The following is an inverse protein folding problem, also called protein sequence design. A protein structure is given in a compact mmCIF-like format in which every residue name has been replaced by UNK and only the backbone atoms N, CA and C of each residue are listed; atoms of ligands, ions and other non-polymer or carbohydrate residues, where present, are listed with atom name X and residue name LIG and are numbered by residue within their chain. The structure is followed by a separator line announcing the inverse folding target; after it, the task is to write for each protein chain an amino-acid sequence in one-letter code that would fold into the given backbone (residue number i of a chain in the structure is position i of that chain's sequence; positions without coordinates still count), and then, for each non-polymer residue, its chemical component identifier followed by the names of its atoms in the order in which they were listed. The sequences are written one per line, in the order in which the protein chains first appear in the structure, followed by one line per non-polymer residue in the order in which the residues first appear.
data_IF_692059474911
#
_entry.id   IF_692059474911
#
_cell.length_a   1.000
_cell.length_b   1.000
_cell.length_c   1.000
_cell.angle_alpha   90.00
_cell.angle_beta   90.00
_cell.angle_gamma   90.00
#
_symmetry.space_group_name_H-M   'P 1'
#
loop_
_entity.id
_entity.type
_entity.pdbx_description
1 polymer ?
#
# COMPACT_ATOMS: atom_id res chain seq x y z
N UNK A 1 28.21 42.86 62.39
CA UNK A 1 29.23 41.57 62.83
C UNK A 1 29.46 40.96 61.52
N UNK A 2 30.15 40.91 60.73
CA UNK A 2 31.38 40.11 60.43
C UNK A 2 31.31 38.90 60.85
N UNK A 3 31.98 37.91 59.98
CA UNK A 3 32.64 38.40 58.51
C UNK A 3 32.57 36.73 57.69
N UNK A 4 32.44 36.89 56.33
CA UNK A 4 32.99 35.58 55.24
C UNK A 4 33.98 34.89 55.05
N UNK A 5 33.92 33.67 55.21
CA UNK A 5 34.81 32.65 53.83
C UNK A 5 36.27 32.07 54.34
N UNK A 6 36.70 31.36 54.17
CA UNK A 6 37.61 31.76 52.77
C UNK A 6 37.46 30.27 51.75
N UNK A 7 37.85 31.14 50.14
CA UNK A 7 38.05 30.37 49.21
C UNK A 7 39.59 29.96 49.17
N UNK A 8 40.02 28.79 48.69
CA UNK A 8 41.23 28.55 48.03
C UNK A 8 41.02 28.39 46.53
N UNK A 9 42.15 28.97 45.83
CA UNK A 9 42.02 28.36 45.06
C UNK A 9 43.51 28.18 44.42
N UNK A 10 44.10 26.81 44.15
CA UNK A 10 45.38 26.75 43.51
C UNK A 10 45.89 27.24 42.37
N UNK A 11 47.18 27.87 42.09
CA UNK A 11 47.25 28.80 40.90
C UNK A 11 48.58 27.76 39.84
N UNK A 12 47.78 27.92 38.36
CA UNK A 12 49.11 27.83 37.74
C UNK A 12 50.36 26.99 37.59
N UNK A 13 50.38 26.18 36.37
CA UNK A 13 51.89 26.45 35.68
C UNK A 13 51.05 26.29 34.27
N UNK A 14 50.89 27.55 33.21
CA UNK A 14 51.18 27.15 31.81
C UNK A 14 52.85 26.83 31.02
N UNK A 15 52.43 25.59 30.56
CA UNK A 15 54.04 25.65 29.49
C UNK A 15 53.34 23.91 28.36
N UNK A 16 53.69 25.13 27.34
CA UNK A 16 53.39 24.12 26.19
C UNK A 16 54.85 24.54 24.67
N UNK A 17 55.32 24.15 24.15
CA UNK A 17 55.08 22.78 23.42
C UNK A 17 55.88 21.32 22.98
N UNK A 18 55.32 20.55 22.83
CA UNK A 18 56.40 19.61 21.63
C UNK A 18 57.24 18.82 21.66
N UNK A 19 57.37 17.55 22.25
CA UNK A 19 58.16 16.53 21.17
C UNK A 19 57.21 15.15 21.17
N UNK A 20 57.21 14.79 20.11
CA UNK A 20 56.38 13.29 20.07
C UNK A 20 57.82 11.95 20.46
N UNK A 21 57.25 11.01 21.06
CA UNK A 21 58.00 9.58 21.18
C UNK A 21 56.70 8.29 20.92
N UNK A 22 57.35 7.23 20.64
CA UNK A 22 56.48 6.62 20.09
C UNK A 22 56.03 5.28 21.03
N UNK A 23 54.86 4.49 21.35
CA UNK A 23 54.74 3.22 22.00
C UNK A 23 55.02 1.97 21.61
N UNK A 24 55.80 1.28 21.88
CA UNK A 24 56.43 -0.02 21.41
C UNK A 24 55.49 -0.53 20.86
N UNK A 25 55.87 -1.62 19.70
CA UNK A 25 55.07 -2.20 18.74
C UNK A 25 54.90 -3.73 19.85
N UNK A 26 53.49 -3.82 20.25
CA UNK A 26 53.74 -5.27 20.42
C UNK A 26 53.56 -6.60 19.28
N UNK A 27 54.15 -7.52 19.31
CA UNK A 27 54.63 -8.44 18.57
C UNK A 27 53.88 -9.87 18.62
N UNK A 28 52.16 -10.27 18.65
CA UNK A 28 51.71 -11.06 18.85
C UNK A 28 50.51 -11.41 17.99
N UNK A 29 50.78 -11.08 16.31
CA UNK A 29 49.32 -11.94 15.65
C UNK A 29 50.54 -11.60 14.06
N UNK A 30 49.87 -13.09 13.51
CA UNK A 30 50.68 -13.75 12.46
C UNK A 30 50.68 -13.15 11.15
N UNK A 31 49.60 -12.18 11.09
CA UNK A 31 48.88 -11.74 9.76
C UNK A 31 49.51 -10.04 9.74
N UNK A 32 50.85 -9.94 9.04
CA UNK A 32 51.59 -9.14 9.14
C UNK A 32 52.99 -8.70 8.08
N UNK A 33 52.20 -9.40 6.81
CA UNK A 33 53.18 -9.79 5.40
C UNK A 33 52.43 -9.22 4.10
N UNK A 34 52.14 -7.94 4.64
CA UNK A 34 51.66 -7.47 2.70
C UNK A 34 52.69 -6.15 2.35
N UNK A 35 53.16 -6.40 1.10
CA UNK A 35 53.98 -5.46 0.80
C UNK A 35 53.25 -4.31 -0.03
N UNK A 36 54.05 -2.91 0.22
CA UNK A 36 52.64 -2.37 -0.93
C UNK A 36 53.84 -1.73 -1.94
N UNK A 37 53.24 -1.95 -2.98
CA UNK A 37 53.85 -1.60 -4.58
C UNK A 37 54.78 0.01 -4.44
N UNK A 38 55.92 -0.14 -4.82
CA UNK A 38 56.39 1.21 -4.84
C UNK A 38 56.60 1.58 -6.62
N UNK A 39 55.75 2.51 -6.74
CA UNK A 39 55.87 3.20 -7.97
C UNK A 39 56.32 4.70 -7.62
N UNK A 40 57.54 5.46 -7.57
CA UNK A 40 57.84 6.68 -7.89
C UNK A 40 58.35 7.24 -8.73
N UNK A 41 57.70 8.12 -10.02
CA UNK A 41 58.38 9.48 -10.35
C UNK A 41 57.69 10.97 -10.66
N UNK A 42 57.91 12.48 -10.14
CA UNK A 42 58.48 12.79 -10.91
C UNK A 42 57.06 13.87 -11.25
N UNK A 43 56.91 14.99 -10.13
CA UNK A 43 56.13 16.17 -10.45
C UNK A 43 56.80 16.75 -11.66
N UNK A 44 55.89 17.70 -12.56
CA UNK A 44 56.63 18.88 -13.32
C UNK A 44 55.36 20.01 -13.50
N UNK A 45 55.68 21.32 -12.52
CA UNK A 45 55.01 22.32 -12.70
C UNK A 45 55.43 23.07 -14.34
N UNK A 46 54.44 23.71 -14.97
CA UNK A 46 54.86 24.76 -16.56
C UNK A 46 53.06 25.16 -16.14
N UNK A 47 53.19 26.62 -16.04
CA UNK A 47 52.19 27.38 -16.47
C UNK A 47 51.91 27.83 -17.82
N UNK A 48 50.93 27.52 -18.76
CA UNK A 48 50.69 29.28 -19.19
C UNK A 48 49.41 28.87 -20.28
N UNK A 49 48.42 29.91 -20.59
CA UNK A 49 48.04 30.17 -21.44
C UNK A 49 46.91 29.50 -22.50
N UNK A 50 46.28 30.57 -23.59
CA UNK A 50 45.19 30.20 -24.79
C UNK A 50 45.17 28.87 -25.07
N UNK A 51 43.79 28.49 -25.22
CA UNK A 51 43.54 28.06 -26.19
C UNK A 51 41.76 27.15 -26.01
N UNK A 52 40.57 27.99 -27.04
CA UNK A 52 39.70 27.70 -27.19
C UNK A 52 39.81 26.89 -28.80
N UNK A 53 39.09 25.74 -28.73
CA UNK A 53 38.78 24.23 -30.02
C UNK A 53 37.38 24.39 -30.38
N UNK A 54 36.51 24.75 -31.16
CA UNK A 54 35.42 24.50 -32.11
C UNK A 54 34.81 23.05 -31.94
N UNK A 55 33.63 23.16 -31.68
CA UNK A 55 32.42 21.55 -31.62
C UNK A 55 32.93 21.62 -32.79
N UNK A 56 32.57 20.31 -33.54
CA UNK A 56 32.29 19.66 -34.73
C UNK A 56 30.67 18.88 -34.85
N UNK A 57 30.35 18.41 -35.72
CA UNK A 57 28.89 18.16 -35.57
C UNK A 57 28.65 16.35 -35.54
N UNK A 58 27.10 16.64 -35.28
CA UNK A 58 26.73 15.21 -35.03
C UNK A 58 27.36 14.32 -36.53
N UNK A 59 27.07 12.42 -36.01
CA UNK A 59 26.83 11.29 -36.76
C UNK A 59 25.56 10.47 -36.38
N UNK A 60 24.13 10.49 -37.10
CA UNK A 60 23.20 9.88 -37.26
C UNK A 60 23.30 8.78 -38.07
N UNK A 61 23.61 7.41 -37.41
CA UNK A 61 22.81 6.54 -37.89
C UNK A 61 21.18 6.41 -37.50
N UNK A 62 20.45 5.83 -38.90
CA UNK A 62 19.33 5.71 -39.15
C UNK A 62 19.23 4.02 -39.12
N UNK A 63 18.38 3.15 -38.76
CA UNK A 63 18.41 2.20 -39.11
C UNK A 63 17.16 1.86 -39.32
N UNK A 64 15.94 1.91 -40.25
CA UNK A 64 15.29 1.27 -40.79
C UNK A 64 15.01 0.01 -41.15
N UNK A 65 14.57 -0.31 -40.34
CA UNK A 65 13.58 -1.92 -40.51
C UNK A 65 12.30 -1.82 -40.37
N UNK A 66 11.29 -1.40 -41.60
CA UNK A 66 9.91 -1.49 -41.41
C UNK A 66 9.99 -2.96 -41.83
N UNK A 67 9.00 -3.30 -40.87
CA UNK A 67 8.39 -4.38 -40.96
C UNK A 67 6.81 -4.75 -40.77
N UNK A 68 5.90 -5.06 -41.76
CA UNK A 68 4.55 -4.57 -42.22
C UNK A 68 3.46 -5.46 -41.43
N UNK A 69 2.70 -4.88 -40.93
CA UNK A 69 1.22 -5.62 -41.13
C UNK A 69 1.06 -7.08 -39.92
N UNK A 70 1.16 -6.69 -38.71
CA UNK A 70 -0.18 -7.70 -37.84
C UNK A 70 -1.24 -6.72 -37.24
N UNK A 71 -2.65 -7.51 -38.25
CA UNK A 71 -3.81 -6.64 -38.08
C UNK A 71 -4.63 -7.33 -36.64
N UNK A 72 -5.82 -6.16 -36.32
CA UNK A 72 -6.14 -6.31 -34.99
C UNK A 72 -7.29 -7.34 -35.41
N UNK A 73 -7.47 -8.06 -34.97
CA UNK A 73 -8.98 -9.38 -35.20
C UNK A 73 -9.99 -8.43 -34.55
N UNK A 74 -11.39 -8.44 -35.56
CA UNK A 74 -12.28 -7.79 -34.65
C UNK A 74 -13.30 -8.58 -34.26
N UNK A 75 -14.31 -8.17 -33.68
CA UNK A 75 -14.90 -8.95 -32.55
C UNK A 75 -15.65 -9.70 -33.42
N UNK A 76 -15.65 -11.40 -33.24
CA UNK A 76 -16.52 -12.36 -33.76
C UNK A 76 -17.86 -11.97 -33.39
N UNK A 77 -19.03 -12.12 -34.08
CA UNK A 77 -20.24 -11.92 -33.72
C UNK A 77 -21.24 -12.90 -33.87
N UNK A 78 -21.22 -13.85 -32.55
CA UNK A 78 -21.88 -14.81 -32.55
C UNK A 78 -23.28 -14.70 -33.04
N UNK A 79 -23.58 -15.28 -34.37
CA UNK A 79 -25.02 -15.13 -35.24
C UNK A 79 -25.83 -17.04 -34.58
N UNK A 80 -27.03 -16.84 -33.96
CA UNK A 80 -27.72 -17.97 -33.73
C UNK A 80 -27.98 -18.63 -34.91
N UNK A 81 -27.65 -20.06 -35.37
CA UNK A 81 -28.33 -20.57 -36.67
C UNK A 81 -29.55 -21.85 -35.94
N UNK A 82 -30.80 -21.89 -36.30
CA UNK A 82 -31.70 -22.81 -36.49
C UNK A 82 -31.89 -23.70 -37.87
N UNK A 83 -32.07 -25.44 -37.89
CA UNK A 83 -33.33 -25.61 -38.00
C UNK A 83 -33.70 -26.60 -36.80
N UNK A 84 -33.77 -27.77 -36.22
CA UNK A 84 -34.94 -28.75 -37.78
C UNK A 84 -36.46 -29.03 -37.01
N UNK A 85 -37.39 -29.19 -37.84
CA UNK A 85 -38.36 -30.09 -37.09
C UNK A 85 -38.64 -31.51 -38.04
N UNK A 86 -39.33 -32.37 -37.41
CA UNK A 86 -40.40 -33.36 -38.24
C UNK A 86 -41.25 -33.38 -37.63
N UNK A 87 -42.32 -33.31 -38.73
CA UNK A 87 -44.18 -33.60 -38.89
C UNK A 87 -45.07 -33.40 -37.79
N UNK A 88 -45.44 -32.09 -37.67
CA UNK A 88 -46.66 -31.45 -39.21
C UNK A 88 -48.21 -32.64 -39.24
N UNK A 89 -49.16 -32.48 -38.87
CA UNK A 89 -50.52 -32.72 -39.59
C UNK A 89 -51.44 -31.05 -39.36
N UNK A 90 -52.07 -30.33 -40.09
CA UNK A 90 -52.78 -29.47 -40.05
C UNK A 90 -54.17 -29.55 -39.69
N UNK A 91 -54.79 -28.63 -39.18
CA UNK A 91 -56.30 -27.98 -39.86
C UNK A 91 -56.57 -26.58 -39.23
N UNK A 92 -57.42 -26.20 -39.45
CA UNK A 92 -58.10 -24.94 -39.32
C UNK A 92 -59.09 -24.23 -39.15
N UNK A 93 -58.93 -23.15 -37.84
CA UNK A 93 -59.42 -22.12 -38.13
C UNK A 93 -59.28 -20.97 -36.41
N UNK A 94 -58.82 -19.57 -37.50
CA UNK A 94 -58.84 -18.39 -36.53
C UNK A 94 -60.41 -17.76 -36.25
N UNK A 95 -60.57 -16.65 -35.72
CA UNK A 95 -59.59 -15.52 -34.73
C UNK A 95 -60.30 -15.55 -33.61
N UNK A 96 -59.43 -13.87 -32.77
CA UNK A 96 -59.67 -12.77 -33.40
C UNK A 96 -59.07 -12.14 -32.45
N UNK A 97 -58.22 -11.00 -33.11
CA UNK A 97 -57.62 -9.77 -32.25
C UNK A 97 -58.57 -8.05 -32.85
N UNK A 98 -58.71 -7.56 -32.17
CA UNK A 98 -60.04 -6.28 -32.24
C UNK A 98 -58.78 -4.80 -32.60
N UNK A 99 -58.19 -4.05 -34.07
CA UNK A 99 -57.89 -2.89 -33.75
C UNK A 99 -58.78 -2.15 -34.70
N UNK A 100 -60.08 -1.24 -34.00
CA UNK A 100 -60.39 -0.66 -34.65
C UNK A 100 -59.84 0.80 -35.38
N UNK A 101 -59.97 0.85 -36.55
CA UNK A 101 -59.65 2.33 -37.21
C UNK A 101 -60.48 2.72 -38.08
N UNK A 102 -61.22 3.24 -38.07
CA UNK A 102 -62.19 4.69 -39.05
C UNK A 102 -63.29 4.29 -40.04
N UNK A 103 -63.83 5.23 -40.34
CA UNK A 103 -64.46 5.50 -41.47
C UNK A 103 -65.09 5.18 -42.80
N UNK A 104 -66.53 4.61 -42.30
CA UNK A 104 -67.47 6.50 -43.38
C UNK A 104 -67.85 5.58 -44.76
N UNK A 105 -68.95 5.47 -45.03
CA UNK A 105 -69.88 6.11 -46.02
C UNK A 105 -70.22 4.48 -47.22
N UNK A 106 -71.71 4.24 -47.46
CA UNK A 106 -72.18 3.51 -48.47
C UNK A 106 -73.86 2.81 -47.45
N UNK A 107 -75.16 2.52 -48.25
CA UNK A 107 -75.23 2.69 -49.15
C UNK A 107 -75.62 0.98 -49.84
N UNK A 108 -76.93 0.33 -50.13
CA UNK A 108 -78.06 0.65 -50.14
C UNK A 108 -78.76 -0.81 -50.56
N UNK A 109 -79.82 -0.73 -50.53
CA UNK A 109 -81.18 -1.74 -50.60
C UNK A 109 -80.90 -3.16 -51.19
N UNK A 110 -82.25 -4.34 -50.85
CA UNK A 110 -82.11 -5.62 -51.31
C UNK A 110 -82.22 -6.46 -50.41
N UNK A 111 -83.23 -7.37 -49.78
CA UNK A 111 -85.16 -7.61 -50.08
C UNK A 111 -84.91 -9.04 -50.91
N UNK A 112 -85.92 -9.96 -50.07
CA UNK A 112 -86.56 -10.90 -50.52
C UNK A 112 -85.41 -12.11 -49.73
N UNK A 113 -86.30 -13.33 -50.16
CA UNK A 113 -87.30 -14.17 -49.87
C UNK A 113 -87.23 -15.46 -50.24
N UNK A 114 -87.90 -16.53 -49.60
CA UNK A 114 -87.58 -17.94 -49.78
C UNK A 114 -86.49 -19.06 -50.18
N UNK A 115 -86.93 -19.96 -50.08
CA UNK A 115 -88.38 -21.15 -49.34
C UNK A 115 -87.40 -22.75 -49.11
N UNK A 116 -88.00 -23.27 -48.34
CA UNK A 116 -88.75 -24.92 -48.14
C UNK A 116 -87.90 -25.82 -48.85
N UNK A 117 -87.96 -27.17 -48.20
CA UNK A 117 -87.77 -28.58 -49.12
C UNK A 117 -85.98 -28.87 -48.20
N UNK A 118 -85.97 -30.30 -47.45
CA UNK A 118 -86.76 -30.70 -46.91
C UNK A 118 -86.88 -32.46 -46.59
N UNK A 119 -86.91 -33.32 -46.38
CA UNK A 119 -87.21 -34.57 -46.07
C UNK A 119 -86.10 -34.83 -44.75
N UNK A 120 -86.62 -35.85 -44.12
CA UNK A 120 -85.81 -36.77 -43.03
C UNK A 120 -85.74 -38.15 -43.00
N UNK A 121 -84.85 -38.16 -42.92
CA UNK A 121 -84.80 -40.10 -42.40
C UNK A 121 -83.25 -40.39 -41.12
N UNK A 122 -83.61 -40.78 -40.13
CA UNK A 122 -83.43 -41.63 -39.52
C UNK A 122 -81.91 -41.92 -38.73
N UNK A 123 -81.17 -41.58 -37.82
CA UNK A 123 -79.47 -42.01 -37.67
C UNK A 123 -79.60 -43.10 -37.01
N UNK A 124 -78.63 -44.32 -37.07
CA UNK A 124 -78.29 -45.75 -36.42
C UNK A 124 -77.10 -46.07 -35.37
N UNK A 125 -77.13 -46.17 -34.33
CA UNK A 125 -76.08 -46.59 -33.88
C UNK A 125 -74.47 -46.45 -33.20
N UNK A 126 -75.04 -45.50 -32.17
CA UNK A 126 -74.18 -45.68 -31.04
C UNK A 126 -72.56 -45.58 -30.93
N UNK A 127 -71.80 -45.01 -30.84
CA UNK A 127 -70.51 -45.14 -30.34
C UNK A 127 -70.97 -44.60 -28.72
N UNK A 128 -69.82 -45.28 -28.12
CA UNK A 128 -69.46 -44.95 -26.89
C UNK A 128 -69.69 -43.85 -26.15
N UNK A 129 -69.96 -43.19 -24.80
CA UNK A 129 -69.78 -42.58 -23.94
C UNK A 129 -68.82 -42.44 -23.39
N UNK A 130 -67.54 -41.47 -23.77
CA UNK A 130 -66.07 -41.40 -22.71
C UNK A 130 -66.84 -40.87 -21.02
N UNK A 131 -66.49 -41.75 -20.00
CA UNK A 131 -66.39 -41.35 -18.86
C UNK A 131 -66.40 -39.89 -19.21
N UNK A 132 -67.65 -38.97 -18.40
CA UNK A 132 -66.82 -37.48 -17.92
C UNK A 132 -65.94 -37.48 -17.04
N UNK A 133 -64.57 -37.94 -16.81
CA UNK A 133 -64.06 -37.59 -15.13
C UNK A 133 -64.29 -35.98 -15.13
N UNK A 134 -65.20 -36.17 -14.03
CA UNK A 134 -65.26 -34.67 -12.72
C UNK A 134 -64.01 -34.78 -12.35
N UNK A 135 -62.92 -33.78 -13.12
CA UNK A 135 -62.05 -33.46 -12.41
C UNK A 135 -62.46 -32.11 -11.60
N UNK A 136 -62.42 -32.65 -10.46
CA UNK A 136 -63.18 -31.29 -9.06
C UNK A 136 -61.95 -30.76 -8.81
N UNK A 137 -62.11 -29.28 -9.90
CA UNK A 137 -60.97 -28.47 -9.31
C UNK A 137 -61.28 -28.22 -7.75
N UNK A 138 -60.30 -28.48 -6.55
CA UNK A 138 -60.30 -28.24 -5.73
C UNK A 138 -59.86 -26.68 -5.80
N UNK A 139 -61.34 -26.25 -4.99
CA UNK A 139 -61.03 -24.94 -4.93
C UNK A 139 -60.32 -23.92 -3.81
N UNK A 140 -58.77 -24.49 -4.19
CA UNK A 140 -57.90 -23.88 -3.42
C UNK A 140 -57.89 -22.67 -3.35
N UNK A 141 -58.36 -22.00 -2.27
CA UNK A 141 -58.68 -20.45 -2.25
C UNK A 141 -57.48 -19.62 -2.69
N UNK A 142 -57.30 -19.03 -3.81
CA UNK A 142 -56.01 -18.36 -4.65
C UNK A 142 -55.58 -17.53 -4.19
N UNK A 143 -56.83 -16.62 -3.00
CA UNK A 143 -56.44 -15.94 -1.73
C UNK A 143 -55.05 -16.41 -0.72
N UNK A 144 -55.24 -17.60 -0.49
CA UNK A 144 -54.36 -18.74 0.39
C UNK A 144 -53.27 -19.33 -0.21
N UNK A 145 -53.26 -19.26 -1.20
CA UNK A 145 -52.03 -19.57 -2.79
C UNK A 145 -51.10 -18.63 -2.49
N UNK A 146 -51.62 -17.48 -3.02
CA UNK A 146 -50.73 -16.04 -2.92
C UNK A 146 -50.46 -15.52 -1.79
N UNK A 147 -50.80 -15.64 -0.70
CA UNK A 147 -50.43 -15.61 0.95
C UNK A 147 -49.57 -15.97 1.25
N UNK A 148 -49.48 -17.39 0.95
CA UNK A 148 -48.27 -18.48 1.22
C UNK A 148 -47.05 -17.79 0.50
N UNK A 149 -47.29 -17.82 -0.97
CA UNK A 149 -46.25 -17.69 -2.08
C UNK A 149 -45.61 -15.80 -1.15
N UNK A 150 -46.29 -14.90 -1.15
CA UNK A 150 -45.93 -13.48 -0.63
C UNK A 150 -44.99 -13.59 0.76
N UNK A 151 -46.11 -14.30 1.62
CA UNK A 151 -45.00 -15.03 2.93
C UNK A 151 -43.78 -15.52 2.81
N UNK A 152 -43.64 -16.51 1.83
CA UNK A 152 -42.20 -17.36 1.85
C UNK A 152 -41.45 -17.01 1.02
N UNK A 153 -41.68 -15.77 -0.09
CA UNK A 153 -40.94 -14.58 -0.32
C UNK A 153 -40.19 -13.82 0.43
N UNK A 154 -41.47 -13.20 0.82
CA UNK A 154 -40.75 -12.35 2.35
C UNK A 154 -40.15 -12.71 2.88
N UNK A 155 -40.05 -13.84 3.74
CA UNK A 155 -39.67 -14.83 4.60
C UNK A 155 -37.60 -14.81 3.80
N UNK A 156 -37.52 -15.38 2.68
CA UNK A 156 -36.53 -15.74 2.02
C UNK A 156 -35.70 -14.17 1.45
N UNK A 157 -36.11 -13.03 1.52
CA UNK A 157 -35.53 -11.71 1.91
C UNK A 157 -35.65 -11.49 2.87
N UNK A 158 -35.86 -11.71 3.94
CA UNK A 158 -36.04 -11.24 5.46
C UNK A 158 -34.58 -11.90 5.62
N UNK A 159 -34.26 -13.26 5.37
CA UNK A 159 -33.06 -14.16 5.51
C UNK A 159 -32.52 -14.02 4.29
N UNK A 160 -32.14 -14.01 3.64
CA UNK A 160 -31.18 -13.90 2.68
C UNK A 160 -30.60 -12.46 2.21
N UNK A 161 -30.84 -11.60 2.47
CA UNK A 161 -30.65 -10.28 2.36
C UNK A 161 -29.46 -10.04 3.99
N UNK A 162 -30.19 -9.93 5.17
CA UNK A 162 -28.92 -10.04 5.90
C UNK A 162 -27.72 -11.45 5.62
N UNK A 163 -28.04 -12.68 5.39
CA UNK A 163 -26.90 -13.51 4.50
C UNK A 163 -25.80 -13.25 3.56
N UNK A 164 -26.25 -12.33 2.97
CA UNK A 164 -26.17 -12.25 1.74
C UNK A 164 -25.41 -10.78 1.96
N UNK A 165 -25.59 -10.13 3.29
CA UNK A 165 -24.10 -9.30 3.40
C UNK A 165 -23.44 -9.56 4.35
N UNK A 166 -24.16 -10.11 5.57
CA UNK A 166 -23.04 -10.74 6.77
C UNK A 166 -22.28 -11.79 6.10
N UNK A 167 -22.85 -12.82 5.54
CA UNK A 167 -21.41 -14.01 4.91
C UNK A 167 -20.39 -13.28 4.16
N UNK A 168 -20.89 -12.78 3.46
CA UNK A 168 -19.34 -12.68 2.55
C UNK A 168 -18.20 -11.60 3.18
N UNK A 169 -18.86 -10.79 4.34
CA UNK A 169 -18.27 -9.87 5.41
C UNK A 169 -17.35 -10.73 6.04
N UNK A 170 -17.74 -11.92 6.50
CA UNK A 170 -17.36 -12.88 7.34
C UNK A 170 -16.27 -13.78 6.50
N UNK A 171 -16.14 -14.13 5.67
CA UNK A 171 -15.21 -14.69 4.49
C UNK A 171 -14.03 -14.42 4.02
N UNK A 172 -14.23 -12.72 3.95
CA UNK A 172 -13.07 -11.92 3.06
C UNK A 172 -12.06 -11.49 4.48
N UNK A 173 -11.17 -11.99 4.71
CA UNK A 173 -10.15 -11.67 5.61
C UNK A 173 -9.68 -10.22 4.99
N UNK A 174 -9.42 -9.20 6.15
CA UNK A 174 -8.85 -7.86 5.90
C UNK A 174 -7.56 -7.79 4.60
N UNK A 175 -7.00 -7.22 4.09
CA UNK A 175 -5.92 -6.77 3.88
C UNK A 175 -5.13 -6.16 4.78
N UNK A 176 -3.78 -6.93 5.48
CA UNK A 176 -3.31 -6.74 6.78
C UNK A 176 -2.33 -5.27 6.99
N UNK A 177 -2.57 -4.70 8.08
CA UNK A 177 -1.51 -3.46 7.85
C UNK A 177 -0.26 -3.81 8.82
N UNK A 178 0.58 -3.49 8.08
CA UNK A 178 2.06 -3.58 9.52
C UNK A 178 2.41 -2.14 10.30
N UNK A 179 2.94 -1.91 11.03
CA UNK A 179 3.29 -0.67 11.57
C UNK A 179 4.37 0.02 11.31
N UNK A 180 4.80 1.26 10.93
CA UNK A 180 5.64 1.88 11.28
C UNK A 180 5.66 2.63 12.11
N UNK A 181 6.89 2.86 13.12
CA UNK A 181 6.92 3.84 13.94
C UNK A 181 8.29 4.78 14.29
N UNK A 182 7.57 6.48 13.84
CA UNK A 182 8.43 7.13 14.05
C UNK A 182 8.96 8.03 15.48
N UNK A 183 9.85 6.55 16.66
CA UNK A 183 9.27 6.61 17.83
C UNK A 183 10.72 7.97 18.63
N UNK A 184 10.79 9.11 18.01
CA UNK A 184 11.65 10.09 18.16
C UNK A 184 11.85 10.08 19.95
N UNK A 185 11.48 9.96 20.50
CA UNK A 185 11.53 9.87 22.16
C UNK A 185 12.44 9.25 22.83
N UNK A 186 13.70 10.46 23.77
CA UNK A 186 14.62 9.70 24.34
C UNK A 186 14.29 8.50 25.12
N UNK A 187 15.16 7.64 24.95
CA UNK A 187 14.68 5.94 25.69
C UNK A 187 15.33 6.44 27.18
N UNK A 188 14.97 7.25 27.85
CA UNK A 188 15.00 6.76 29.40
C UNK A 188 13.94 5.84 29.79
N UNK A 189 14.27 5.44 31.11
CA UNK A 189 13.89 4.17 31.73
C UNK A 189 12.76 4.33 32.00
N UNK A 190 11.73 3.30 31.75
CA UNK A 190 10.31 2.79 31.60
C UNK A 190 9.79 3.37 30.52
N UNK A 191 10.08 4.21 29.53
CA UNK A 191 9.64 5.00 28.76
C UNK A 191 9.21 4.51 27.13
N UNK A 192 10.08 3.23 27.21
CA UNK A 192 9.75 2.29 25.79
C UNK A 192 9.20 1.34 26.45
N UNK A 193 8.76 0.55 27.50
CA UNK A 193 7.87 -0.37 27.95
C UNK A 193 6.41 0.12 27.59
N UNK A 194 5.39 0.91 27.16
CA UNK A 194 4.48 0.96 26.13
C UNK A 194 4.83 0.22 24.81
N UNK A 195 5.92 0.83 24.25
CA UNK A 195 5.73 -0.13 23.17
C UNK A 195 6.30 -1.63 22.97
N UNK A 196 6.72 -1.95 24.13
CA UNK A 196 7.25 -3.56 24.46
C UNK A 196 5.71 -3.96 24.59
N UNK A 197 4.96 -3.53 25.40
CA UNK A 197 3.56 -4.31 25.29
C UNK A 197 2.91 -4.24 24.58
N UNK A 198 2.82 -2.85 23.72
CA UNK A 198 2.10 -3.09 22.17
C UNK A 198 2.72 -4.27 21.12
N UNK A 199 3.62 -4.56 20.86
CA UNK A 199 4.41 -5.58 20.33
C UNK A 199 4.19 -6.74 20.85
N UNK A 200 4.18 -7.00 22.19
CA UNK A 200 3.95 -8.68 22.60
C UNK A 200 2.40 -8.92 22.41
N UNK A 201 1.49 -7.24 22.63
CA UNK A 201 -0.09 -8.13 22.36
C UNK A 201 -0.71 -8.12 20.69
N UNK A 202 0.60 -7.65 19.78
CA UNK A 202 0.33 -7.55 18.38
C UNK A 202 1.34 -8.56 17.97
N UNK A 203 1.67 -9.52 18.39
CA UNK A 203 2.79 -10.96 17.93
C UNK A 203 2.52 -11.21 16.13
N UNK A 204 1.40 -10.66 15.92
CA UNK A 204 0.86 -11.53 14.31
C UNK A 204 1.63 -10.27 13.84
N UNK A 205 1.41 -8.88 14.08
CA UNK A 205 1.55 -7.88 13.32
C UNK A 205 3.23 -7.54 13.24
N UNK A 206 3.45 -7.36 11.73
CA UNK A 206 4.83 -6.65 12.16
C UNK A 206 5.33 -5.35 12.27
N UNK A 207 6.26 -4.76 13.54
CA UNK A 207 6.84 -3.32 13.62
C UNK A 207 7.53 -2.87 13.12
N UNK A 208 7.96 -1.78 12.46
CA UNK A 208 9.49 -1.31 12.03
C UNK A 208 9.64 0.30 12.56
N UNK A 209 10.63 0.22 13.59
CA UNK A 209 10.61 1.03 14.56
C UNK A 209 11.91 1.73 13.81
N UNK A 210 12.02 3.32 14.38
CA UNK A 210 12.95 4.23 13.04
C UNK A 210 13.59 4.33 14.73
N UNK A 211 14.99 4.84 15.14
CA UNK A 211 15.72 4.71 16.21
C UNK A 211 16.32 5.93 15.75
N UNK A 212 16.21 7.26 16.80
CA UNK A 212 17.06 8.57 15.65
C UNK A 212 17.38 9.34 16.94
N UNK A 213 18.89 9.01 17.36
CA UNK A 213 19.62 9.41 18.15
C UNK A 213 19.40 11.04 18.70
N UNK A 214 20.15 11.61 17.56
CA UNK A 214 20.34 12.89 17.63
C UNK A 214 20.57 13.37 15.45
N UNK A 215 19.48 13.55 15.52
CA UNK A 215 18.79 13.55 13.94
C UNK A 215 19.49 12.94 13.01
N UNK A 216 19.77 11.85 13.09
CA UNK A 216 21.08 10.86 12.61
C UNK A 216 21.99 9.97 14.26
N UNK A 217 22.89 9.46 13.55
CA UNK A 217 23.34 8.02 14.64
C UNK A 217 24.64 8.75 15.69
N UNK A 218 23.91 10.24 15.73
CA UNK A 218 24.93 10.50 17.02
C UNK A 218 26.19 11.12 16.49
N UNK A 219 27.66 11.94 16.90
CA UNK A 219 28.26 12.06 16.54
C UNK A 219 29.69 11.05 17.04
N UNK A 220 29.22 10.08 17.93
CA UNK A 220 30.28 8.93 18.57
C UNK A 220 30.00 7.90 17.74
N UNK A 221 31.10 6.98 18.00
CA UNK A 221 31.12 5.51 17.16
C UNK A 221 30.13 4.60 17.81
N UNK A 222 29.78 4.78 19.49
CA UNK A 222 28.87 4.22 20.39
C UNK A 222 27.90 4.86 20.65
N UNK A 223 26.47 4.57 20.37
CA UNK A 223 25.37 5.35 21.09
C UNK A 223 25.47 5.58 22.75
N UNK A 224 24.24 6.44 23.28
CA UNK A 224 24.05 5.85 24.47
C UNK A 224 23.69 4.51 24.95
N UNK A 225 24.19 4.40 26.24
CA UNK A 225 23.76 3.13 26.91
C UNK A 225 22.29 2.87 26.86
N UNK A 226 21.55 4.24 27.23
CA UNK A 226 20.19 3.80 26.99
C UNK A 226 19.65 3.63 25.58
N UNK A 227 20.20 3.84 24.29
CA UNK A 227 19.66 3.44 23.05
C UNK A 227 20.36 2.07 23.07
N UNK A 228 21.85 1.68 23.54
CA UNK A 228 21.95 0.62 23.59
C UNK A 228 20.97 -0.51 24.25
N UNK A 229 19.97 -0.32 24.74
CA UNK A 229 19.29 -1.18 26.08
C UNK A 229 18.20 -1.43 24.87
N UNK A 230 18.05 -0.37 24.46
CA UNK A 230 16.34 -0.13 23.92
C UNK A 230 17.14 -1.18 22.57
N UNK A 231 17.86 -0.83 21.85
CA UNK A 231 17.67 -1.89 20.70
C UNK A 231 18.09 -3.45 20.77
N UNK A 232 18.63 -2.95 22.20
CA UNK A 232 19.05 -4.92 21.79
C UNK A 232 17.34 -5.47 22.54
N UNK A 233 16.91 -4.99 23.51
CA UNK A 233 15.51 -5.00 24.04
C UNK A 233 14.41 -5.55 22.45
N UNK A 234 14.62 -4.34 21.65
CA UNK A 234 14.27 -4.59 19.98
C UNK A 234 14.24 -5.38 19.51
N UNK A 235 15.27 -5.61 19.95
CA UNK A 235 16.44 -7.42 18.68
C UNK A 235 15.93 -8.70 18.86
N UNK A 236 14.99 -8.75 20.44
CA UNK A 236 14.67 -10.35 20.90
C UNK A 236 13.29 -10.25 20.18
N UNK A 237 12.62 -9.58 19.93
CA UNK A 237 11.02 -9.74 19.01
C UNK A 237 11.34 -10.11 17.84
N UNK A 238 10.84 -11.17 17.43
CA UNK A 238 10.93 -11.56 16.00
C UNK A 238 9.81 -10.81 14.80
N UNK A 239 8.85 -10.27 15.44
CA UNK A 239 7.84 -9.39 14.84
C UNK A 239 8.69 -8.25 14.71
N UNK A 240 9.96 -7.91 15.40
CA UNK A 240 10.40 -6.12 15.38
C UNK A 240 11.28 -5.90 14.64
N UNK A 241 11.51 -4.86 13.49
CA UNK A 241 12.65 -4.37 12.79
C UNK A 241 13.00 -3.08 13.51
N UNK A 242 14.36 -3.01 13.12
CA UNK A 242 14.86 -1.55 13.67
C UNK A 242 15.20 -0.92 12.99
N UNK A 243 15.27 0.26 11.97
CA UNK A 243 15.90 1.43 11.17
C UNK A 243 16.66 2.76 11.80
N UNK A 244 17.89 3.02 11.69
CA UNK A 244 18.45 4.30 11.53
C UNK A 244 17.66 5.43 11.06
N UNK A 245 17.70 6.06 11.61
CA UNK A 245 17.08 7.60 10.69
C UNK A 245 18.58 8.61 10.52
N UNK A 246 18.31 8.88 9.34
CA UNK A 246 19.02 9.95 8.71
C UNK A 246 18.10 10.84 7.30
N UNK A 247 18.08 12.14 7.95
CA UNK A 247 17.71 12.88 6.83
C UNK A 247 18.49 13.44 5.70
N UNK A 248 17.99 13.49 4.51
CA UNK A 248 18.56 14.28 2.83
C UNK A 248 18.72 14.97 2.98
N UNK A 249 17.57 16.00 3.30
CA UNK A 249 17.69 17.48 3.27
C UNK A 249 16.92 17.90 1.42
N UNK A 250 15.84 17.49 1.58
CA UNK A 250 15.32 16.98 -0.13
C UNK A 250 16.23 16.79 -1.09
N UNK A 251 17.08 15.96 -0.84
CA UNK A 251 18.27 15.14 -1.53
C UNK A 251 19.68 16.42 -1.58
N UNK A 252 20.02 17.53 -0.90
CA UNK A 252 20.78 18.30 -0.96
C UNK A 252 21.81 17.72 0.10
N UNK A 253 21.64 17.18 1.33
CA UNK A 253 22.42 17.03 2.13
C UNK A 253 23.81 16.10 1.47
N UNK A 254 24.64 16.23 2.25
CA UNK A 254 25.56 16.24 1.23
C UNK A 254 26.13 14.10 1.65
N UNK A 255 26.63 13.72 0.12
CA UNK A 255 26.60 12.36 -0.05
C UNK A 255 27.97 11.57 0.54
N UNK A 256 28.89 12.21 1.10
CA UNK A 256 29.64 11.50 1.54
C UNK A 256 29.28 11.20 3.24
N UNK A 257 28.81 12.46 3.58
CA UNK A 257 27.97 12.64 5.30
C UNK A 257 26.98 11.66 5.22
N UNK A 258 26.05 11.46 4.57
CA UNK A 258 24.98 10.76 4.46
C UNK A 258 25.61 9.03 4.62
N UNK A 259 26.53 8.83 3.47
CA UNK A 259 27.56 7.43 3.44
C UNK A 259 28.16 7.27 4.76
N UNK A 260 28.63 7.95 5.74
CA UNK A 260 29.26 7.79 6.71
C UNK A 260 27.94 7.65 7.92
N UNK A 261 26.84 8.41 7.80
CA UNK A 261 25.71 8.19 9.20
C UNK A 261 25.32 6.53 8.48
N UNK A 262 25.39 6.37 7.41
CA UNK A 262 24.76 4.93 7.13
C UNK A 262 26.13 3.86 7.91
N UNK A 263 27.12 4.07 7.56
CA UNK A 263 28.09 3.53 7.80
C UNK A 263 28.42 3.27 8.97
N UNK A 264 27.98 4.20 10.06
CA UNK A 264 28.07 4.29 11.33
C UNK A 264 27.25 3.21 12.36
N UNK A 265 25.84 3.43 11.73
CA UNK A 265 24.43 2.42 12.15
C UNK A 265 24.49 1.32 11.75
N UNK A 266 25.52 1.14 10.86
CA UNK A 266 25.93 -0.16 10.26
C UNK A 266 27.17 -0.98 10.90
N UNK A 267 27.89 0.28 11.86
CA UNK A 267 29.31 -0.16 12.23
C UNK A 267 28.31 -0.24 14.31
N UNK A 268 27.97 -0.09 14.54
CA UNK A 268 27.46 -0.63 16.31
C UNK A 268 27.32 -2.00 16.46
N UNK A 269 27.04 -3.15 15.08
CA UNK A 269 27.39 -4.37 14.88
C UNK A 269 28.60 -4.49 16.16
N UNK A 270 29.63 -4.37 15.90
CA UNK A 270 30.87 -4.29 15.80
C UNK A 270 31.23 -3.96 17.88
N UNK A 271 30.37 -3.27 18.10
CA UNK A 271 30.37 -2.70 19.65
C UNK A 271 29.44 -3.85 20.72
N UNK A 272 28.52 -4.64 19.40
CA UNK A 272 27.76 -6.01 20.56
C UNK A 272 27.19 -6.29 19.37
N UNK A 273 26.74 -7.57 19.12
CA UNK A 273 26.41 -8.64 17.87
C UNK A 273 24.98 -8.34 18.24
N UNK A 274 24.15 -7.97 19.93
CA UNK A 274 23.07 -7.81 19.72
C UNK A 274 22.61 -6.48 19.55
N UNK A 275 23.62 -5.67 19.00
CA UNK A 275 23.17 -3.88 18.94
C UNK A 275 23.55 -3.78 17.42
N UNK A 276 22.69 -4.94 16.48
CA UNK A 276 22.68 -4.37 14.65
C UNK A 276 21.15 -4.13 14.67
N UNK A 277 21.18 -3.40 14.22
CA UNK A 277 19.73 -2.26 13.14
C UNK A 277 19.78 -3.96 11.74
N UNK A 278 18.51 -3.77 11.37
CA UNK A 278 17.74 -4.34 10.16
C UNK A 278 17.52 -3.47 8.85
N UNK A 279 18.15 -1.68 9.16
CA UNK A 279 18.30 -0.82 7.96
C UNK A 279 18.16 0.37 8.22
N UNK A 280 17.76 1.63 7.11
CA UNK A 280 17.75 2.52 7.03
C UNK A 280 16.50 3.46 6.71
N UNK A 281 16.04 4.30 7.35
CA UNK A 281 15.22 5.25 7.15
C UNK A 281 15.86 6.54 7.05
N UNK A 282 15.51 6.50 5.33
CA UNK A 282 16.09 7.81 4.75
C UNK A 282 14.77 8.94 4.94
N UNK A 283 15.14 10.13 5.56
CA UNK A 283 14.30 11.13 5.93
C UNK A 283 14.34 12.21 4.75
N UNK A 284 12.92 13.09 4.39
CA UNK A 284 12.77 14.10 3.70
C UNK A 284 13.53 13.74 2.38
N UNK A 285 12.98 12.90 1.71
CA UNK A 285 13.94 12.28 0.47
C UNK A 285 13.16 13.26 -1.10
N UNK A 286 13.61 13.37 -1.98
CA UNK A 286 13.46 14.35 -2.80
C UNK A 286 12.01 13.81 -3.17
N UNK A 287 11.05 14.16 -3.49
CA UNK A 287 9.43 13.89 -4.17
C UNK A 287 9.61 13.98 -5.71
N UNK A 288 10.48 14.89 -5.92
CA UNK A 288 10.36 15.64 -7.55
C UNK A 288 11.41 14.69 -7.96
N UNK A 289 11.55 13.95 -9.71
CA UNK A 289 12.48 13.69 -10.32
C UNK A 289 12.97 14.89 -11.16
N UNK A 290 13.74 15.67 -10.65
CA UNK A 290 14.40 17.02 -10.90
C UNK A 290 15.95 16.40 -10.35
N UNK A 291 17.31 17.56 -11.37
CA UNK A 291 18.15 17.68 -11.17
C UNK A 291 19.04 16.02 -11.11
N UNK A 292 19.68 15.70 -9.64
CA UNK A 292 19.85 14.39 -9.31
C UNK A 292 19.55 14.02 -8.98
N UNK A 293 18.17 13.47 -8.42
CA UNK A 293 17.26 13.44 -7.55
C UNK A 293 17.62 11.24 -7.16
N UNK A 294 17.45 10.94 -8.81
CA UNK A 294 17.05 9.69 -8.90
C UNK A 294 18.74 9.02 -9.01
N UNK A 295 19.79 9.46 -8.81
CA UNK A 295 21.00 9.59 -8.81
C UNK A 295 21.66 9.29 -7.26
N UNK A 296 21.50 10.52 -6.03
CA UNK A 296 21.30 10.56 -4.99
C UNK A 296 20.60 9.36 -4.51
N UNK A 297 19.11 9.40 -4.42
CA UNK A 297 18.80 7.93 -4.17
C UNK A 297 19.01 6.32 -4.54
N UNK A 298 19.84 6.43 -5.71
CA UNK A 298 20.36 5.27 -6.06
C UNK A 298 21.81 5.11 -5.30
N UNK A 299 22.84 5.87 -4.67
CA UNK A 299 24.08 6.08 -4.09
C UNK A 299 23.37 5.58 -2.89
N UNK A 300 22.64 6.31 -1.95
CA UNK A 300 22.47 6.21 -0.62
C UNK A 300 21.79 4.60 -0.66
N UNK A 301 20.76 4.29 -1.38
CA UNK A 301 20.45 2.56 -1.06
C UNK A 301 20.75 1.76 -1.58
N UNK A 302 21.96 1.97 -2.34
CA UNK A 302 23.09 1.01 -2.74
C UNK A 302 24.00 1.15 -1.64
N UNK A 303 23.97 1.99 -0.71
CA UNK A 303 25.45 1.76 0.30
C UNK A 303 24.42 1.71 1.28
N UNK A 304 23.18 1.34 1.67
CA UNK A 304 22.28 0.65 2.43
C UNK A 304 22.76 -1.09 2.37
N UNK A 305 22.62 -1.33 1.23
CA UNK A 305 21.85 -2.70 0.26
C UNK A 305 23.80 -3.52 0.38
N UNK A 306 24.64 -2.64 0.75
CA UNK A 306 26.36 -3.52 0.07
C UNK A 306 26.84 -2.96 1.46
N UNK A 307 26.31 -2.54 2.72
CA UNK A 307 26.75 -2.62 4.38
C UNK A 307 27.04 -3.63 4.68
N UNK A 308 27.85 -4.26 5.46
CA UNK A 308 28.17 -5.02 6.72
C UNK A 308 27.48 -4.85 7.70
N UNK A 309 27.26 -5.23 8.18
CA UNK A 309 26.42 -5.11 10.12
C UNK A 309 25.53 -4.74 10.34
N UNK A 310 24.67 -4.93 9.56
CA UNK A 310 22.51 -4.97 9.34
C UNK A 310 22.70 -6.39 9.75
N UNK A 311 21.50 -6.42 10.46
CA UNK A 311 20.87 -8.01 10.32
C UNK A 311 20.14 -8.32 8.83
N UNK A 312 20.71 -9.37 8.22
CA UNK A 312 19.98 -9.99 7.25
C UNK A 312 20.05 -9.01 6.40
N UNK A 313 18.85 -9.17 4.96
CA UNK A 313 19.00 -8.02 4.02
C UNK A 313 18.23 -6.79 4.51
N UNK A 314 19.10 -6.03 4.52
CA UNK A 314 18.80 -4.35 4.84
C UNK A 314 17.74 -3.63 4.15
N UNK A 315 16.61 -2.92 5.01
CA UNK A 315 15.59 -2.50 4.93
C UNK A 315 16.38 -1.00 4.31
N UNK A 316 15.59 -0.61 3.14
CA UNK A 316 15.60 0.61 2.66
C UNK A 316 14.38 1.49 1.95
N UNK A 317 13.79 2.39 3.31
CA UNK A 317 12.87 3.28 3.51
C UNK A 317 13.50 4.45 3.56
N UNK A 318 12.32 5.32 2.24
CA UNK A 318 12.34 6.98 1.54
C UNK A 318 11.16 7.15 1.97
N UNK A 319 11.42 8.46 3.09
CA UNK A 319 10.28 9.56 3.26
C UNK A 319 10.59 10.72 2.50
N UNK A 320 9.70 11.06 1.09
CA UNK A 320 9.29 12.20 0.20
C UNK A 320 8.00 12.76 1.41
N UNK A 321 7.07 12.54 2.82
CA UNK A 321 5.87 12.63 2.78
C UNK A 321 4.93 13.05 2.36
N UNK A 322 5.21 12.41 0.68
CA UNK A 322 3.94 12.56 -0.55
C UNK A 322 4.30 11.94 -1.48
N UNK A 323 3.63 11.02 -2.39
CA UNK A 323 3.84 10.21 -3.95
C UNK A 323 4.92 11.27 -4.20
N UNK A 324 6.09 10.42 -4.59
CA UNK A 324 6.53 10.52 -5.40
C UNK A 324 6.76 10.52 -7.02
N UNK A 325 7.50 11.07 -7.98
CA UNK A 325 7.81 10.75 -9.29
C UNK A 325 7.82 9.31 -9.57
N UNK A 326 7.05 8.96 -10.73
CA UNK A 326 7.62 7.40 -10.93
C UNK A 326 9.04 7.21 -11.37
N UNK A 327 10.01 8.01 -11.70
CA UNK A 327 11.32 8.18 -11.90
C UNK A 327 12.74 7.68 -10.63
N UNK A 328 11.97 8.63 -9.79
CA UNK A 328 12.46 7.83 -8.38
C UNK A 328 12.23 6.57 -8.07
N UNK A 329 11.15 5.87 -8.12
CA UNK A 329 10.34 4.75 -7.33
C UNK A 329 11.79 3.33 -8.38
N UNK A 330 12.04 3.49 -9.73
CA UNK A 330 12.59 2.66 -10.53
C UNK A 330 13.71 2.38 -9.73
N UNK A 331 14.08 2.57 -8.89
CA UNK A 331 14.97 1.66 -8.09
C UNK A 331 14.98 0.87 -7.21
N UNK A 332 13.40 1.20 -6.60
CA UNK A 332 12.94 0.24 -5.68
C UNK A 332 12.88 0.08 -4.32
N UNK A 333 13.16 1.02 -3.44
CA UNK A 333 13.20 1.32 -1.82
C UNK A 333 12.19 -0.24 -1.27
N UNK A 334 12.44 -0.26 -0.20
CA UNK A 334 11.97 -1.51 0.25
C UNK A 334 10.39 -1.26 0.91
N UNK A 335 10.25 0.38 1.20
CA UNK A 335 9.32 1.17 1.37
C UNK A 335 9.38 2.69 1.18
N UNK A 336 8.24 3.04 0.55
CA UNK A 336 8.39 4.70 0.21
C UNK A 336 6.81 5.16 1.22
N UNK A 337 7.09 6.25 1.52
CA UNK A 337 5.54 6.97 2.46
C UNK A 337 5.20 7.85 1.41
N UNK A 338 4.14 7.08 1.22
CA UNK A 338 3.22 8.16 0.15
C UNK A 338 2.42 9.67 0.28
N UNK A 339 2.20 9.03 2.01
CA UNK A 339 1.57 11.02 2.70
C UNK A 339 1.81 10.43 4.09
N UNK A 340 2.81 11.97 4.83
CA UNK A 340 2.69 12.68 5.89
C UNK A 340 1.85 13.61 5.96
N UNK A 341 1.02 13.54 7.31
CA UNK A 341 0.34 14.65 7.44
C UNK A 341 -0.75 14.64 8.69
N UNK A 342 -1.31 16.08 8.36
CA UNK A 342 -2.81 16.04 9.20
C UNK A 342 -3.87 15.13 8.68
N UNK A 343 -4.66 14.16 9.99
CA UNK A 343 -6.00 13.56 9.05
C UNK A 343 -7.14 14.26 8.51
N UNK A 344 -7.07 15.83 8.74
CA UNK A 344 -7.96 16.57 7.87
C UNK A 344 -7.61 16.08 6.30
N UNK A 345 -6.24 16.59 5.86
CA UNK A 345 -5.64 16.08 4.41
C UNK A 345 -5.59 14.73 3.95
N UNK A 346 -5.79 13.31 4.95
CA UNK A 346 -5.59 12.18 4.71
C UNK A 346 -6.35 11.95 3.17
N UNK A 347 -5.75 11.10 2.38
CA UNK A 347 -6.30 10.84 1.02
C UNK A 347 -7.03 9.79 1.46
N UNK A 348 -8.49 8.81 0.93
CA UNK A 348 -9.03 8.21 1.05
C UNK A 348 -9.34 7.20 0.39
N UNK A 349 -9.78 6.13 0.02
CA UNK A 349 -10.03 5.03 -0.42
C UNK A 349 -9.59 5.59 -1.77
N UNK A 350 -11.29 6.01 -2.91
CA UNK A 350 -10.85 5.99 -4.35
C UNK A 350 -9.72 7.57 -4.83
N UNK A 351 -9.42 8.59 -3.46
CA UNK A 351 -8.77 9.44 -4.42
C UNK A 351 -7.46 9.16 -3.60
N UNK A 352 -7.03 8.17 -2.82
CA UNK A 352 -5.82 7.09 -2.69
C UNK A 352 -5.22 6.44 -3.45
N UNK A 353 -5.87 5.67 -4.12
CA UNK A 353 -6.14 4.81 -5.40
C UNK A 353 -5.42 5.42 -6.49
N UNK A 354 -6.53 6.97 -7.25
CA UNK A 354 -6.01 7.73 -8.00
C UNK A 354 -4.77 8.02 -8.27
N UNK A 355 -4.13 8.65 -6.58
CA UNK A 355 -3.12 9.02 -6.57
C UNK A 355 -2.00 8.17 -6.86
N UNK A 356 -2.15 6.61 -6.22
CA UNK A 356 -0.83 6.10 -6.31
C UNK A 356 -0.79 5.00 -8.12
N UNK A 357 -2.22 5.24 -8.38
CA UNK A 357 -2.37 4.64 -9.91
C UNK A 357 -1.05 4.67 -10.89
N UNK A 358 -0.39 5.91 -10.76
CA UNK A 358 0.82 6.07 -11.68
C UNK A 358 2.04 5.66 -11.08
N UNK A 359 2.16 5.22 -9.91
CA UNK A 359 3.07 4.75 -9.38
C UNK A 359 4.06 3.74 -9.19
N UNK A 360 3.02 2.32 -9.94
CA UNK A 360 3.15 1.38 -10.21
C UNK A 360 3.79 0.47 -9.24
N UNK A 361 3.31 0.74 -8.00
CA UNK A 361 4.03 -0.01 -7.07
C UNK A 361 2.77 -0.79 -6.19
N UNK A 362 3.76 -1.99 -5.86
CA UNK A 362 2.81 -2.63 -4.96
C UNK A 362 2.33 -1.70 -3.27
N UNK A 363 1.37 -2.74 -2.51
CA UNK A 363 0.77 -1.82 -1.90
C UNK A 363 1.86 -2.69 -0.41
N UNK A 364 2.50 -3.45 -0.25
CA UNK A 364 3.56 -3.68 0.21
C UNK A 364 4.92 -2.75 0.36
N UNK A 365 4.71 -1.66 -0.85
CA UNK A 365 6.07 -0.69 -0.58
C UNK A 365 5.62 0.62 -0.55
N UNK A 366 4.45 0.59 0.11
CA UNK A 366 3.70 1.95 0.29
C UNK A 366 3.50 2.14 1.94
N UNK A 367 3.77 3.10 2.52
CA UNK A 367 2.63 3.69 3.65
C UNK A 367 2.58 4.81 3.90
N UNK A 368 1.75 5.24 4.74
CA UNK A 368 1.36 6.54 5.45
C UNK A 368 1.67 6.60 6.64
N UNK A 369 2.01 8.02 7.59
CA UNK A 369 2.04 8.77 8.35
C UNK A 369 0.83 9.38 8.43
N UNK A 370 0.05 9.54 9.60
CA UNK A 370 -1.05 9.97 9.79
C UNK A 370 -1.05 10.66 11.34
N UNK A 371 -0.96 11.74 11.31
CA UNK A 371 -1.20 12.46 12.62
C UNK A 371 -2.64 13.38 12.71
N UNK A 372 -2.71 14.48 14.24
CA UNK A 372 -3.48 14.92 14.45
C UNK A 372 -5.34 14.51 14.32
N UNK A 373 -4.80 12.94 14.33
CA UNK A 373 -6.34 12.69 14.58
C UNK A 373 -7.05 12.93 16.02
N UNK A 374 -8.22 13.36 15.99
CA UNK A 374 -9.44 13.64 17.33
C UNK A 374 -8.84 12.39 17.90
N UNK A 375 -8.72 13.03 18.89
CA UNK A 375 -8.52 12.17 20.04
C UNK A 375 -9.65 11.23 20.89
N UNK A 376 -10.45 12.00 20.26
CA UNK A 376 -12.22 11.31 20.79
C UNK A 376 -12.94 10.79 19.32
N UNK A 377 -12.24 10.71 18.57
CA UNK A 377 -12.30 9.43 17.76
C UNK A 377 -12.73 8.23 17.89
N UNK A 378 -13.93 7.46 17.32
CA UNK A 378 -14.68 6.55 17.59
C UNK A 378 -13.32 5.34 17.39
N UNK A 379 -13.98 4.28 18.03
CA UNK A 379 -13.12 2.96 17.33
C UNK A 379 -13.65 2.86 15.94
N UNK A 380 -15.11 3.05 15.54
CA UNK A 380 -15.47 2.79 13.97
C UNK A 380 -15.39 4.07 13.17
N UNK A 381 -14.51 5.21 13.37
CA UNK A 381 -13.34 6.00 12.82
C UNK A 381 -12.25 5.75 12.82
N UNK A 382 -11.77 4.92 13.58
CA UNK A 382 -10.14 4.50 13.74
C UNK A 382 -9.92 2.95 12.69
N UNK A 383 -11.55 2.50 12.82
CA UNK A 383 -11.27 1.05 11.82
C UNK A 383 -11.80 1.71 10.20
N UNK A 384 -12.32 3.21 10.36
CA UNK A 384 -12.73 3.49 8.66
C UNK A 384 -11.41 3.80 8.17
N UNK A 385 -10.40 4.53 9.27
CA UNK A 385 -8.91 5.41 8.60
C UNK A 385 -8.44 3.78 8.06
N UNK A 386 -8.44 2.78 8.78
CA UNK A 386 -7.49 1.84 8.22
C UNK A 386 -7.88 1.15 6.91
N UNK A 387 -9.23 1.04 7.03
CA UNK A 387 -10.01 0.38 5.70
C UNK A 387 -10.71 1.52 4.74
N UNK A 388 -10.21 2.93 4.75
CA UNK A 388 -9.86 3.42 3.69
C UNK A 388 -8.64 3.79 2.60
N UNK A 389 -7.63 2.60 3.27
CA UNK A 389 -5.99 2.43 3.12
C UNK A 389 -5.47 1.80 3.09
N UNK A 390 -6.26 0.31 3.59
CA UNK A 390 -5.28 -1.13 3.20
C UNK A 390 -5.19 -1.48 2.24
N UNK A 391 -6.33 -1.43 1.17
CA UNK A 391 -6.26 -1.68 0.01
C UNK A 391 -4.98 -1.01 -1.15
N UNK A 392 -4.37 -0.21 -0.68
CA UNK A 392 -3.61 0.77 -1.40
C UNK A 392 -1.95 1.20 -0.55
N UNK A 393 -2.02 0.98 0.24
CA UNK A 393 -0.73 0.44 1.39
C UNK A 393 -1.05 -0.02 2.33
N UNK A 394 0.70 -0.97 2.92
CA UNK A 394 0.29 -1.69 3.97
C UNK A 394 1.07 -1.54 5.31
N UNK A 395 1.88 0.05 5.01
CA UNK A 395 2.07 0.29 6.72
C UNK A 395 1.88 1.48 6.53
N UNK A 396 1.46 1.66 7.97
CA UNK A 396 0.59 3.14 8.80
C UNK A 396 1.37 3.47 9.91
N UNK A 397 1.57 4.42 10.29
CA UNK A 397 1.85 5.05 11.42
C UNK A 397 -0.22 6.60 11.56
N UNK A 398 -0.14 6.15 13.18
CA UNK A 398 -1.55 6.40 13.49
C UNK A 398 -1.64 7.37 14.69
N UNK A 399 -1.50 9.06 14.70
CA UNK A 399 -1.20 9.43 16.03
C UNK A 399 -2.33 10.57 16.52
N UNK A 400 -2.66 10.83 17.24
CA UNK A 400 -3.79 12.17 18.25
C UNK A 400 -2.87 13.14 18.62
N UNK A 401 -1.55 13.45 18.43
CA UNK A 401 -0.92 14.60 18.98
C UNK A 401 -0.88 15.31 17.65
N UNK A 402 -0.71 16.20 17.70
CA UNK A 402 -1.18 17.64 16.90
C UNK A 402 0.23 18.23 16.79
N UNK A 403 1.14 18.36 17.80
CA UNK A 403 2.40 18.73 17.77
C UNK A 403 3.53 17.96 18.56
N UNK A 404 5.24 18.18 17.65
CA UNK A 404 6.34 17.15 18.10
C UNK A 404 5.62 15.71 17.88
N UNK A 405 5.03 15.57 16.72
CA UNK A 405 3.75 14.11 16.96
C UNK A 405 4.52 12.97 16.85
N UNK A 406 6.45 12.92 16.75
CA UNK A 406 6.98 11.80 17.32
C UNK A 406 7.70 11.33 18.27
N UNK A 407 7.72 12.48 19.10
CA UNK A 407 8.57 12.31 20.47
C UNK A 407 7.45 12.35 21.43
N UNK A 408 6.53 11.78 21.40
CA UNK A 408 5.83 11.04 22.73
C UNK A 408 4.56 10.10 21.77
N UNK A 409 3.97 9.08 22.74
CA UNK A 409 3.24 8.40 22.09
C UNK A 409 2.04 9.56 22.17
N UNK A 410 0.69 8.72 21.10
CA UNK A 410 -0.69 9.45 21.34
C UNK A 410 -1.80 8.27 22.23
N UNK A 411 -2.58 9.02 22.90
CA UNK A 411 -3.42 8.46 23.09
C UNK A 411 -4.39 7.12 22.64
N UNK A 412 -4.85 7.51 21.33
CA UNK A 412 -5.48 6.34 20.75
C UNK A 412 -4.48 5.09 20.08
N UNK A 413 -3.35 4.54 20.45
CA UNK A 413 -2.33 3.97 19.88
C UNK A 413 -2.79 2.54 20.44
N UNK A 414 -3.30 1.87 21.34
CA UNK A 414 -4.12 0.97 21.78
C UNK A 414 -5.18 0.41 21.10
N UNK A 415 -6.12 1.39 20.78
CA UNK A 415 -7.01 1.12 19.77
C UNK A 415 -7.24 1.01 18.77
N UNK A 416 -5.93 1.69 17.92
CA UNK A 416 -6.07 1.49 16.49
C UNK A 416 -5.19 0.24 15.78
N UNK A 417 -4.02 0.32 16.89
CA UNK A 417 -3.29 -1.22 16.47
C UNK A 417 -4.53 -2.63 16.88
N UNK A 418 -5.36 -2.10 17.69
CA UNK A 418 -6.23 -3.68 17.86
C UNK A 418 -7.51 -3.93 16.73
N UNK A 419 -6.88 -2.59 15.74
CA UNK A 419 -7.85 -2.95 14.43
C UNK A 419 -6.85 -3.01 13.00
N UNK A 420 -5.96 -3.43 12.91
CA UNK A 420 -4.72 -3.61 11.74
C UNK A 420 -4.67 -4.76 11.35
N UNK A 421 -5.44 -5.62 11.90
CA UNK A 421 -6.21 -6.82 11.64
C UNK A 421 -6.92 -6.98 10.25
#
# INVERSE_FOLDING_TARGET
MSLPTPHIQALSTYNAPGRATPPLRNISSPYSLAIPPRSNRLSTIASEDGGSPKRPKSASIASSVTLQGLTVPEKALIVSEKPIHPFACDDESTPTMTSTLSSTIGSTIGSKISSKIGSEYKPVRRCAEKPKMSVSRWKQHDNVLALSVTLTLALLLAIGIPLGIILPQKLIRPLPINVLIPLYVYPEPGVWERLYDAIVVHHSVKFTIIINPDNGPGSTVRPSEDYISVVKALNVYPNVQTLGYISTEGGNRDNETVRYEIARYAGWSNVSDTLSLDGIYFDQTPFKDEENARVYLKNISATVRHSEGFRGAPMVVHNPGRVPDEGLMVYKPDLAIVFEGVYADMPRKENLHNMLEGSRSNRQDLGMLIHSVPSNISRGGLRKIIDDVRRDVEWLFVTDLTEDVYTWYGSIMEEWLNLVW
#
